data_IF_211783988018
#
_entry.id   IF_211783988018
#
_cell.length_a   1.000
_cell.length_b   1.000
_cell.length_c   1.000
_cell.angle_alpha   90.00
_cell.angle_beta   90.00
_cell.angle_gamma   90.00
#
_symmetry.space_group_name_H-M   'P 1'
#
loop_
_entity.id
_entity.type
_entity.pdbx_description
1 polymer ?
#
# COMPACT_ATOMS: atom_id res chain seq x y z
N UNK A 1 18.40 -16.50 -17.23
CA UNK A 1 17.90 -17.12 -16.41
C UNK A 1 18.16 -17.85 -15.23
N UNK A 2 19.05 -19.19 -15.75
CA UNK A 2 19.77 -19.91 -14.82
C UNK A 2 20.77 -19.28 -13.96
N UNK A 3 21.53 -18.28 -14.09
CA UNK A 3 22.27 -17.62 -13.67
C UNK A 3 21.62 -16.88 -12.30
N UNK A 4 20.33 -16.25 -12.79
CA UNK A 4 20.10 -15.03 -12.05
C UNK A 4 18.54 -16.17 -11.24
N UNK A 5 18.97 -17.20 -10.94
CA UNK A 5 17.56 -18.05 -9.97
C UNK A 5 19.12 -18.68 -9.12
N UNK A 6 20.52 -18.85 -9.49
CA UNK A 6 21.54 -19.70 -8.52
C UNK A 6 21.85 -18.06 -7.68
N UNK A 7 21.87 -17.07 -8.04
CA UNK A 7 21.83 -15.82 -7.18
C UNK A 7 20.86 -15.03 -6.48
N UNK A 8 19.73 -15.24 -7.21
CA UNK A 8 18.48 -15.41 -6.34
C UNK A 8 18.16 -16.15 -5.22
N UNK A 9 18.23 -17.55 -5.47
CA UNK A 9 18.52 -19.03 -4.35
C UNK A 9 19.37 -18.54 -2.87
N UNK A 10 20.68 -17.94 -3.59
CA UNK A 10 22.11 -17.58 -2.27
C UNK A 10 21.17 -15.94 -1.69
N UNK A 11 20.85 -15.31 -2.16
CA UNK A 11 20.09 -14.56 -1.70
C UNK A 11 18.85 -15.10 -0.63
N UNK A 12 17.99 -15.69 -0.69
CA UNK A 12 17.02 -16.34 0.14
C UNK A 12 17.86 -17.55 1.55
N UNK A 13 19.04 -17.88 0.99
CA UNK A 13 19.76 -18.29 2.05
C UNK A 13 19.96 -17.27 3.23
N UNK A 14 20.59 -16.45 2.62
CA UNK A 14 21.10 -14.96 3.42
C UNK A 14 19.82 -14.49 3.79
N UNK A 15 18.68 -14.47 3.14
CA UNK A 15 17.94 -13.84 3.92
C UNK A 15 17.43 -14.99 5.35
N UNK A 16 17.09 -15.33 4.50
CA UNK A 16 16.87 -16.98 5.90
C UNK A 16 17.74 -16.92 7.65
N UNK A 17 19.20 -16.27 6.93
CA UNK A 17 19.98 -16.30 8.22
C UNK A 17 19.51 -15.04 9.41
N UNK A 18 19.56 -13.66 8.32
CA UNK A 18 19.23 -12.86 8.93
C UNK A 18 18.03 -13.09 9.70
N UNK A 19 17.09 -13.23 9.19
CA UNK A 19 15.30 -13.66 9.72
C UNK A 19 15.62 -14.05 10.73
N UNK A 20 16.48 -15.60 10.77
CA UNK A 20 16.89 -16.42 11.99
C UNK A 20 17.40 -16.06 13.07
N UNK A 21 18.15 -15.00 13.34
CA UNK A 21 18.96 -13.86 13.98
C UNK A 21 18.24 -12.99 14.56
N UNK A 22 16.57 -12.95 14.03
CA UNK A 22 15.94 -11.62 14.62
C UNK A 22 15.04 -12.67 15.23
N UNK A 23 14.91 -12.78 17.11
CA UNK A 23 13.93 -13.05 17.98
C UNK A 23 12.37 -12.50 17.87
N UNK A 24 11.61 -13.26 17.90
CA UNK A 24 9.99 -13.12 18.12
C UNK A 24 9.62 -11.89 16.96
N UNK A 25 9.48 -12.52 15.60
CA UNK A 25 9.46 -11.13 14.56
C UNK A 25 8.05 -11.15 14.87
N UNK A 26 7.44 -9.80 14.51
CA UNK A 26 6.14 -9.32 13.77
C UNK A 26 6.27 -8.11 12.43
N UNK A 27 5.99 -9.73 11.14
CA UNK A 27 6.36 -8.99 9.78
C UNK A 27 4.79 -8.27 9.49
N UNK A 28 4.92 -6.96 9.46
CA UNK A 28 4.23 -6.01 8.98
C UNK A 28 3.80 -6.39 7.27
N UNK A 29 2.66 -6.95 7.44
CA UNK A 29 1.93 -8.23 6.42
C UNK A 29 0.98 -7.25 5.74
N UNK A 30 1.07 -7.15 4.21
CA UNK A 30 -0.03 -6.15 3.55
C UNK A 30 -0.47 -7.09 2.71
N UNK A 31 -0.10 -8.11 2.05
CA UNK A 31 -0.60 -9.45 0.80
C UNK A 31 -0.21 -8.52 -0.33
N UNK A 32 1.08 -8.25 -0.42
CA UNK A 32 1.40 -7.47 -1.19
C UNK A 32 2.95 -8.01 -1.67
N UNK A 33 3.72 -8.31 -2.82
CA UNK A 33 5.00 -9.62 -3.40
C UNK A 33 6.31 -9.51 -1.95
N UNK A 34 6.42 -8.22 -1.44
CA UNK A 34 7.27 -8.02 -0.77
C UNK A 34 6.96 -8.51 0.84
N UNK A 35 5.90 -8.35 1.38
CA UNK A 35 5.49 -8.73 2.41
C UNK A 35 4.92 -10.35 2.93
N UNK A 36 4.65 -9.75 2.02
CA UNK A 36 4.16 -12.30 1.47
C UNK A 36 5.84 -12.69 1.10
N UNK A 37 6.20 -12.57 0.55
CA UNK A 37 7.37 -12.97 0.70
C UNK A 37 8.38 -13.10 2.14
N UNK A 38 8.57 -11.90 2.90
CA UNK A 38 9.27 -11.63 3.95
C UNK A 38 8.39 -12.44 5.00
N UNK A 39 7.56 -12.48 4.72
CA UNK A 39 6.04 -13.21 6.41
C UNK A 39 6.61 -14.85 5.59
N UNK A 40 6.08 -15.95 4.37
CA UNK A 40 6.49 -17.04 4.63
C UNK A 40 8.06 -17.28 4.54
N UNK A 41 8.87 -16.41 4.37
CA UNK A 41 10.28 -16.66 4.96
C UNK A 41 10.85 -16.19 6.26
N UNK A 42 9.43 -15.96 7.41
CA UNK A 42 9.76 -15.91 8.28
C UNK A 42 9.05 -17.03 9.16
N UNK A 43 8.10 -17.68 8.92
CA UNK A 43 7.18 -18.95 8.80
C UNK A 43 7.98 -20.19 8.96
N UNK A 44 8.66 -20.24 7.77
CA UNK A 44 9.63 -20.72 7.77
C UNK A 44 10.87 -21.10 8.43
N UNK A 45 11.47 -20.31 8.80
CA UNK A 45 12.25 -20.01 10.27
C UNK A 45 12.02 -19.91 11.37
N UNK A 46 11.18 -19.53 11.84
CA UNK A 46 10.79 -19.35 13.52
C UNK A 46 8.94 -20.33 13.35
N UNK A 47 8.27 -20.70 12.88
CA UNK A 47 7.03 -21.44 12.60
C UNK A 47 6.12 -20.42 13.56
N UNK A 48 5.53 -21.41 14.71
CA UNK A 48 4.17 -20.40 15.20
C UNK A 48 4.56 -19.25 16.32
N UNK A 49 6.31 -19.28 16.11
CA UNK A 49 6.34 -18.14 16.87
C UNK A 49 6.55 -16.60 16.34
N UNK A 50 6.48 -16.41 15.15
CA UNK A 50 6.29 -15.62 13.97
C UNK A 50 5.10 -14.76 14.28
N UNK A 51 4.81 -13.34 14.13
CA UNK A 51 3.53 -12.86 13.85
C UNK A 51 3.25 -12.15 12.66
N UNK A 52 2.37 -12.60 12.21
CA UNK A 52 1.89 -11.82 10.06
C UNK A 52 1.32 -10.59 10.79
N UNK A 53 1.59 -9.30 10.81
CA UNK A 53 0.46 -8.76 11.43
C UNK A 53 -0.07 -7.44 9.67
N UNK A 54 -1.53 -7.89 9.48
CA UNK A 54 -1.90 -6.63 8.94
C UNK A 54 -2.50 -5.66 9.73
N UNK A 55 -2.30 -4.19 9.12
CA UNK A 55 -3.22 -3.25 9.92
C UNK A 55 -4.31 -3.08 8.90
N UNK A 56 -5.29 -3.37 9.82
CA UNK A 56 -6.88 -2.86 9.20
C UNK A 56 -7.28 -1.56 9.46
N UNK A 57 -7.02 -0.69 8.43
CA UNK A 57 -6.87 0.40 8.02
C UNK A 57 -8.47 1.29 7.44
N UNK A 58 -9.13 2.22 7.33
CA UNK A 58 -10.02 2.59 6.30
C UNK A 58 -9.55 2.46 5.69
N UNK A 59 -8.39 2.97 5.32
CA UNK A 59 -7.90 3.26 3.80
C UNK A 59 -7.29 2.09 3.32
N UNK A 60 -7.29 0.91 3.64
CA UNK A 60 -7.76 -0.36 3.23
C UNK A 60 -8.51 -1.16 2.40
N UNK A 61 -8.22 -1.32 1.48
CA UNK A 61 -9.73 -1.86 0.44
C UNK A 61 -9.82 -3.28 1.15
N UNK A 62 -11.16 -3.39 1.48
CA UNK A 62 -12.38 -4.37 2.36
C UNK A 62 -11.50 -6.11 1.38
N UNK A 63 -11.76 -5.56 0.06
CA UNK A 63 -10.94 -6.76 -0.82
C UNK A 63 -9.66 -7.16 -0.84
N UNK A 64 -8.48 -6.47 -0.72
CA UNK A 64 -7.45 -6.68 -0.42
C UNK A 64 -6.89 -7.17 0.93
N UNK A 65 -7.58 -6.58 1.93
CA UNK A 65 -7.44 -7.31 3.44
C UNK A 65 -8.14 -8.73 2.97
N UNK A 66 -9.39 -9.05 2.60
CA UNK A 66 -9.82 -10.55 2.32
C UNK A 66 -8.99 -11.42 1.53
N UNK A 67 -8.20 -10.96 0.71
CA UNK A 67 -6.99 -11.15 -0.41
C UNK A 67 -5.94 -11.39 0.82
N UNK A 68 -5.29 -10.77 1.63
CA UNK A 68 -4.19 -10.81 2.35
C UNK A 68 -4.15 -12.03 3.62
N UNK A 69 -5.34 -12.13 3.91
CA UNK A 69 -6.32 -12.69 4.99
C UNK A 69 -6.56 -14.02 4.37
N UNK A 70 -6.83 -14.17 3.36
CA UNK A 70 -7.12 -15.56 2.64
C UNK A 70 -5.30 -16.27 2.27
N UNK A 71 -4.61 -15.52 1.88
CA UNK A 71 -3.55 -15.98 1.84
C UNK A 71 -2.40 -16.22 2.71
N UNK A 72 -2.54 -15.63 4.06
CA UNK A 72 -2.16 -15.90 5.41
C UNK A 72 -2.76 -17.04 5.79
N UNK A 73 -3.70 -17.34 5.35
CA UNK A 73 -4.23 -19.18 5.66
C UNK A 73 -4.38 -19.91 4.74
N UNK A 74 -3.55 -19.90 3.73
CA UNK A 74 -3.35 -20.62 2.41
C UNK A 74 -1.91 -21.14 3.17
N UNK A 75 -1.07 -20.03 3.80
CA UNK A 75 0.81 -20.24 4.10
C UNK A 75 1.00 -20.36 5.29
N UNK A 76 -0.32 -21.09 6.07
CA UNK A 76 -0.40 -21.17 8.04
C UNK A 76 0.42 -20.28 8.55
N UNK A 77 0.28 -18.62 7.85
CA UNK A 77 0.90 -17.54 8.48
C UNK A 77 0.39 -17.35 9.99
N UNK A 78 0.95 -17.21 11.08
CA UNK A 78 0.06 -16.99 12.40
C UNK A 78 -0.57 -14.94 12.47
N UNK A 79 -1.64 -14.80 11.82
CA UNK A 79 -2.12 -14.07 11.48
C UNK A 79 -2.58 -12.79 13.04
N UNK A 80 -2.58 -11.86 13.00
CA UNK A 80 -2.85 -10.77 13.87
C UNK A 80 -3.36 -9.80 12.86
N UNK A 81 -4.70 -9.51 12.97
CA UNK A 81 -5.19 -8.15 12.42
C UNK A 81 -5.35 -7.34 14.00
N UNK A 82 -4.64 -5.79 13.49
CA UNK A 82 -4.59 -5.12 14.34
C UNK A 82 -5.85 -3.44 13.57
N UNK A 83 -6.23 -3.02 14.32
CA UNK A 83 -6.68 -1.74 13.98
C UNK A 83 -5.99 -0.37 14.15
N UNK A 84 -5.95 0.24 13.33
CA UNK A 84 -5.60 1.55 13.00
C UNK A 84 -6.38 2.67 13.12
N UNK A 85 -5.79 4.07 14.03
CA UNK A 85 -6.29 5.48 14.30
C UNK A 85 -6.12 6.26 13.64
N UNK A 86 -5.57 6.02 12.12
CA UNK A 86 -5.17 7.30 10.75
C UNK A 86 -6.05 8.55 11.16
N UNK A 87 -7.27 8.17 10.88
CA UNK A 87 -8.17 8.66 10.79
C UNK A 87 -8.86 10.27 12.08
N UNK A 88 -7.74 9.62 12.99
CA UNK A 88 -8.09 10.33 14.60
C UNK A 88 -6.76 11.58 14.36
N UNK A 89 -5.78 11.58 14.02
CA UNK A 89 -4.99 12.33 13.46
C UNK A 89 -5.44 13.45 12.19
N UNK A 90 -5.32 14.41 12.31
CA UNK A 90 -6.23 16.24 11.27
C UNK A 90 -4.60 16.49 10.12
N UNK A 91 -3.58 15.68 10.83
CA UNK A 91 -3.02 15.60 9.79
C UNK A 91 -3.10 14.58 8.70
N UNK A 92 -3.09 13.62 9.19
CA UNK A 92 -3.26 12.66 7.83
C UNK A 92 -5.04 13.11 7.20
N UNK A 93 -5.55 13.41 7.82
CA UNK A 93 -6.78 14.16 7.35
C UNK A 93 -6.69 14.96 6.59
N UNK A 94 -5.86 15.67 6.43
CA UNK A 94 -5.41 17.32 5.88
C UNK A 94 -5.41 16.37 4.62
N UNK A 95 -4.69 15.17 3.83
CA UNK A 95 -4.86 14.40 3.10
C UNK A 95 -3.31 15.15 2.15
N UNK A 96 -2.27 15.44 2.83
CA UNK A 96 -1.04 16.42 2.20
C UNK A 96 -0.03 15.57 1.73
N UNK A 97 0.43 15.54 1.08
CA UNK A 97 1.92 15.16 0.72
C UNK A 97 2.60 14.43 1.61
N UNK A 98 2.82 14.19 2.92
CA UNK A 98 3.20 13.65 3.65
C UNK A 98 2.02 12.50 4.67
N UNK A 99 1.11 12.59 3.93
CA UNK A 99 -0.23 11.24 4.61
C UNK A 99 -0.02 10.24 4.79
N UNK A 100 1.53 9.18 4.31
CA UNK A 100 1.76 8.16 4.23
C UNK A 100 2.37 7.98 5.04
N UNK A 101 3.41 9.26 5.67
CA UNK A 101 4.02 8.71 6.76
C UNK A 101 3.10 9.06 8.50
N UNK A 102 2.26 9.77 8.23
CA UNK A 102 1.30 9.49 9.41
C UNK A 102 0.50 8.33 9.24
N UNK A 103 -0.06 7.61 8.57
CA UNK A 103 -0.55 6.17 8.02
C UNK A 103 0.35 5.39 8.73
N UNK A 104 1.74 5.41 8.34
CA UNK A 104 2.85 4.80 8.82
C UNK A 104 3.14 5.03 10.52
N UNK A 105 2.77 5.76 10.79
CA UNK A 105 3.28 6.20 12.47
C UNK A 105 2.02 5.41 12.92
N UNK A 106 0.91 5.49 12.28
CA UNK A 106 -0.67 4.63 13.25
C UNK A 106 -0.07 3.36 12.86
N UNK A 107 0.67 2.92 12.19
CA UNK A 107 0.58 1.51 11.74
C UNK A 107 1.54 1.04 13.21
N UNK A 108 2.65 1.94 13.41
CA UNK A 108 3.69 1.42 14.14
C UNK A 108 3.00 1.52 15.72
N UNK A 109 2.48 2.42 15.89
CA UNK A 109 1.92 2.61 16.95
C UNK A 109 1.05 1.76 17.78
N UNK A 110 -0.06 1.14 16.36
CA UNK A 110 -0.95 0.12 16.98
C UNK A 110 -0.73 -1.33 17.13
N UNK A 111 0.94 -1.66 16.24
CA UNK A 111 1.49 -2.68 16.66
C UNK A 111 2.44 -2.68 17.58
N UNK A 112 3.21 -1.53 18.32
CA UNK A 112 3.73 -1.37 19.07
C UNK A 112 2.84 -1.52 20.59
N UNK A 113 1.59 -0.63 20.97
CA UNK A 113 0.61 -0.85 21.75
C UNK A 113 0.18 -2.39 21.79
N UNK A 114 -0.04 -3.27 20.79
CA UNK A 114 -0.79 -4.32 20.96
C UNK A 114 0.04 -4.97 22.38
N UNK A 115 -1.14 -6.05 23.23
CA UNK A 115 -0.19 -6.71 23.92
C UNK A 115 0.50 -7.60 23.44
N UNK A 116 0.37 -8.08 22.43
CA UNK A 116 0.94 -9.49 22.10
C UNK A 116 2.07 -9.43 21.16
N UNK A 117 2.52 -8.24 20.40
CA UNK A 117 3.13 -7.61 19.59
C UNK A 117 4.44 -6.27 19.82
N UNK A 118 3.29 -5.76 20.95
CA UNK A 118 4.99 -4.59 21.85
C UNK A 118 5.72 -5.24 21.70
N UNK A 119 6.29 -6.08 22.47
CA UNK A 119 7.92 -6.94 22.49
C UNK A 119 8.52 -7.18 21.07
N UNK A 120 8.09 -7.45 20.46
CA UNK A 120 8.39 -8.24 18.98
C UNK A 120 9.10 -7.25 17.84
N UNK A 121 10.11 -8.07 17.30
CA UNK A 121 10.77 -7.29 16.44
C UNK A 121 9.88 -6.96 15.29
N UNK A 122 9.72 -5.48 14.62
CA UNK A 122 8.83 -5.26 13.80
C UNK A 122 9.89 -5.44 12.25
N UNK A 123 9.33 -6.41 11.61
CA UNK A 123 9.85 -6.90 10.12
C UNK A 123 9.37 -5.88 8.83
N UNK A 124 9.50 -4.74 8.30
CA UNK A 124 9.41 -4.35 7.28
C UNK A 124 9.63 -5.22 5.87
N UNK A 125 8.79 -4.97 4.95
CA UNK A 125 8.79 -5.60 3.53
C UNK A 125 9.59 -4.59 2.62
N UNK A 126 10.67 -3.81 2.74
CA UNK A 126 10.88 -2.88 2.23
C UNK A 126 12.28 -3.27 1.67
N UNK A 127 12.30 -3.06 0.23
CA UNK A 127 13.34 -3.96 -0.84
C UNK A 127 14.41 -2.51 -1.29
N UNK A 128 15.44 -2.75 -1.99
CA UNK A 128 16.75 -1.94 -2.15
C UNK A 128 15.98 -0.62 -3.11
N UNK A 129 15.32 -1.52 -3.85
CA UNK A 129 14.61 -0.15 -4.94
C UNK A 129 13.75 1.03 -4.35
N UNK A 130 12.94 0.54 -3.19
CA UNK A 130 12.34 1.29 -2.58
C UNK A 130 13.64 2.65 -1.44
N UNK A 131 14.44 2.33 -0.96
CA UNK A 131 15.63 3.06 -0.35
C UNK A 131 15.90 4.66 -1.47
N UNK A 132 15.68 4.52 -2.52
CA UNK A 132 15.72 5.85 -3.25
C UNK A 132 14.56 6.72 -3.43
N UNK A 133 13.53 6.30 -2.67
CA UNK A 133 12.15 7.12 -2.72
C UNK A 133 12.59 7.99 -1.00
N UNK A 134 12.19 8.87 -1.16
CA UNK A 134 12.19 9.59 -0.14
C UNK A 134 10.40 9.26 0.60
N UNK A 135 10.95 8.09 1.68
CA UNK A 135 10.10 8.18 2.75
C UNK A 135 9.99 7.66 3.90
N UNK A 136 9.34 9.40 4.76
CA UNK A 136 9.76 9.53 5.70
C UNK A 136 9.02 8.61 7.08
N UNK A 137 8.31 7.92 6.84
CA UNK A 137 7.79 6.59 7.56
C UNK A 137 8.64 5.60 7.86
N UNK A 138 9.54 5.33 6.75
CA UNK A 138 10.53 4.45 6.95
C UNK A 138 11.58 4.73 8.30
N UNK A 139 12.33 6.29 8.07
CA UNK A 139 12.89 6.08 8.88
C UNK A 139 12.72 6.34 10.61
N UNK A 140 11.23 6.65 11.06
CA UNK A 140 10.20 6.97 11.86
C UNK A 140 10.63 5.27 12.54
N UNK A 141 10.24 4.16 11.54
CA UNK A 141 10.20 2.87 11.77
C UNK A 141 11.35 1.99 12.07
N UNK A 142 12.57 2.50 11.72
CA UNK A 142 14.03 2.42 12.35
C UNK A 142 14.39 2.90 12.91
N UNK A 143 13.86 3.96 13.61
CA UNK A 143 14.47 4.90 14.77
C UNK A 143 13.46 4.01 16.12
N UNK A 144 12.62 3.09 15.47
CA UNK A 144 11.53 2.33 16.90
C UNK A 144 11.83 1.11 16.58
N UNK A 145 13.39 0.71 16.36
CA UNK A 145 13.99 -0.67 16.44
C UNK A 145 13.22 -1.57 15.00
N UNK A 146 12.08 -0.79 14.45
CA UNK A 146 12.28 -2.19 12.61
C UNK A 146 13.25 -2.27 12.09
N UNK A 147 13.23 -3.41 11.68
CA UNK A 147 14.43 -3.54 10.30
C UNK A 147 13.61 -4.27 9.19
N UNK A 148 14.66 -4.29 8.36
CA UNK A 148 14.05 -4.67 6.66
C UNK A 148 14.92 -5.26 6.01
N UNK A 149 14.43 -6.68 6.35
CA UNK A 149 15.55 -7.84 6.13
C UNK A 149 15.79 -7.97 4.68
N UNK A 150 14.73 -7.87 3.49
CA UNK A 150 15.17 -7.49 2.23
C UNK A 150 15.88 -6.80 1.63
N UNK A 151 15.82 -5.55 2.41
CA UNK A 151 17.70 -4.53 1.92
C UNK A 151 18.65 -5.24 2.71
N UNK A 152 18.89 -5.58 4.11
CA UNK A 152 20.02 -6.48 4.62
C UNK A 152 20.43 -7.64 3.79
N UNK A 153 19.26 -8.73 3.00
CA UNK A 153 19.69 -9.05 2.08
C UNK A 153 20.07 -8.93 0.75
N UNK A 154 20.18 -7.54 0.48
CA UNK A 154 20.32 -6.85 -0.88
C UNK A 154 19.43 -7.47 -2.14
N UNK A 155 17.99 -7.64 -1.61
CA UNK A 155 16.96 -8.00 -2.49
C UNK A 155 16.50 -6.75 -3.05
N UNK A 156 16.38 -6.68 -4.68
CA UNK A 156 15.60 -4.95 -5.41
C UNK A 156 14.39 -6.65 -5.46
N UNK A 157 13.15 -5.56 -6.36
CA UNK A 157 12.24 -6.13 -7.34
C UNK A 157 11.84 -7.12 -7.65
N UNK A 158 13.19 -7.17 -8.61
CA UNK A 158 13.27 -8.10 -9.37
C UNK A 158 13.40 -9.59 -8.96
N UNK A 159 14.10 -9.59 -8.16
CA UNK A 159 14.45 -10.56 -7.07
C UNK A 159 13.40 -11.05 -6.00
N UNK A 160 12.95 -9.90 -5.48
CA UNK A 160 12.04 -10.79 -4.65
C UNK A 160 10.88 -11.43 -5.36
N UNK A 161 10.69 -10.37 -6.61
CA UNK A 161 9.26 -11.25 -7.40
C UNK A 161 9.65 -12.79 -7.94
N UNK A 162 11.28 -12.49 -8.29
CA UNK A 162 11.86 -14.29 -8.92
C UNK A 162 11.58 -15.23 -7.79
N UNK A 163 12.03 -14.62 -6.45
CA UNK A 163 12.07 -16.10 -5.22
C UNK A 163 10.41 -16.49 -5.30
N UNK A 164 9.52 -15.09 -4.69
CA UNK A 164 8.16 -15.27 -5.12
C UNK A 164 7.67 -16.29 -5.66
N UNK A 165 8.09 -16.30 -7.05
CA UNK A 165 7.60 -17.34 -7.98
C UNK A 165 8.08 -18.97 -8.08
N UNK A 166 9.59 -18.76 -7.42
CA UNK A 166 10.31 -19.93 -6.85
C UNK A 166 9.67 -20.82 -5.80
N UNK A 167 8.97 -19.72 -5.20
CA UNK A 167 8.20 -20.25 -3.74
C UNK A 167 6.81 -20.23 -3.86
N UNK A 168 6.26 -20.63 -5.44
CA UNK A 168 4.85 -20.88 -5.78
C UNK A 168 4.21 -19.78 -5.03
N UNK A 169 4.37 -18.53 -4.54
CA UNK A 169 3.43 -17.70 -3.63
C UNK A 169 2.65 -16.76 -5.18
N UNK A 170 1.15 -16.87 -5.14
CA UNK A 170 0.54 -16.70 -5.74
C UNK A 170 0.46 -15.01 -5.84
N UNK A 171 1.43 -14.00 -4.64
CA UNK A 171 1.32 -12.91 -5.34
C UNK A 171 2.94 -12.45 -6.28
N UNK A 172 3.29 -13.01 -6.59
CA UNK A 172 4.66 -13.23 -7.58
C UNK A 172 4.83 -12.15 -8.54
N UNK A 173 3.24 -11.68 -9.07
CA UNK A 173 2.54 -11.53 -10.25
C UNK A 173 2.21 -10.16 -9.83
N UNK A 174 1.13 -10.30 -8.69
CA UNK A 174 0.21 -9.38 -8.16
C UNK A 174 0.43 -7.84 -8.19
N UNK A 175 0.27 -6.69 -8.71
CA UNK A 175 0.14 -5.63 -8.90
C UNK A 175 0.34 -5.19 -7.40
N UNK A 176 1.09 -3.74 -7.63
CA UNK A 176 0.98 -2.93 -6.44
C UNK A 176 -0.26 -2.48 -6.39
N UNK A 177 -1.39 -2.69 -4.91
CA UNK A 177 -2.21 -2.34 -4.67
C UNK A 177 -2.35 -0.94 -3.81
N UNK A 178 -2.28 0.36 -4.58
CA UNK A 178 -2.30 1.35 -3.43
C UNK A 178 -3.74 1.79 -2.49
N UNK A 179 -3.01 2.43 -1.14
CA UNK A 179 -4.56 2.13 -0.22
C UNK A 179 -5.62 3.44 -1.14
N UNK A 180 -6.91 3.25 -0.59
CA UNK A 180 -7.77 3.87 -1.13
C UNK A 180 -8.05 5.76 -1.05
N UNK A 181 -7.07 5.73 0.07
CA UNK A 181 -6.39 7.31 0.19
C UNK A 181 -5.74 8.10 -0.76
N UNK A 182 -5.19 7.03 -1.91
CA UNK A 182 -4.48 7.76 -2.65
C UNK A 182 -5.59 7.80 -4.57
N UNK A 183 -6.53 7.88 -4.21
CA UNK A 183 -7.99 8.25 -4.95
C UNK A 183 -8.44 9.59 -4.84
N UNK A 184 -8.01 10.04 -3.57
CA UNK A 184 -8.39 11.72 -3.25
C UNK A 184 -7.43 12.59 -3.77
N UNK A 185 -8.14 13.26 -4.51
CA UNK A 185 -6.96 14.48 -4.57
C UNK A 185 -6.22 15.36 -3.58
N UNK A 186 -5.25 15.63 -3.94
CA UNK A 186 -4.57 16.45 -2.32
C UNK A 186 -5.15 17.77 -2.36
N UNK A 187 -5.68 17.70 -0.88
CA UNK A 187 -5.98 18.84 -0.16
C UNK A 187 -7.77 18.35 -0.26
N UNK A 188 -8.18 17.45 -1.16
CA UNK A 188 -9.64 16.67 -0.51
C UNK A 188 -9.51 15.73 0.59
N UNK A 189 -10.17 16.50 1.63
CA UNK A 189 -10.44 15.79 3.23
C UNK A 189 -10.01 14.44 3.28
N UNK A 190 -9.67 13.38 3.89
CA UNK A 190 -9.58 12.00 4.35
C UNK A 190 -10.74 11.92 5.07
N UNK A 191 -11.65 11.28 4.74
CA UNK A 191 -12.75 10.60 5.77
C UNK A 191 -13.34 9.66 5.31
N UNK A 192 -14.03 8.96 6.46
CA UNK A 192 -14.30 7.36 5.99
C UNK A 192 -15.39 7.28 5.06
N UNK A 193 -16.12 8.53 4.86
CA UNK A 193 -17.13 8.72 3.84
C UNK A 193 -16.62 8.04 2.66
N UNK A 194 -15.60 9.33 2.69
CA UNK A 194 -15.08 9.28 1.14
C UNK A 194 -14.55 8.22 0.39
N UNK A 195 -13.61 7.49 1.87
CA UNK A 195 -13.36 6.11 1.44
C UNK A 195 -14.13 5.24 0.97
N UNK A 196 -15.29 5.09 1.67
CA UNK A 196 -16.59 3.89 1.27
C UNK A 196 -16.97 4.53 0.01
N UNK A 197 -17.28 5.48 -0.31
CA UNK A 197 -17.72 6.50 -1.71
C UNK A 197 -17.11 5.57 -2.79
N UNK A 198 -15.82 6.09 -2.31
CA UNK A 198 -14.21 5.15 -3.53
C UNK A 198 -14.71 3.82 -3.69
N UNK A 199 -14.52 3.35 -2.91
CA UNK A 199 -14.83 1.91 -2.82
C UNK A 199 -15.57 0.90 -3.19
N UNK A 200 -17.00 2.00 -2.87
CA UNK A 200 -18.33 1.47 -3.81
C UNK A 200 -18.32 1.38 -4.98
N UNK A 201 -17.77 2.63 -4.92
CA UNK A 201 -17.81 2.99 -7.23
C UNK A 201 -16.36 2.23 -7.55
N UNK A 202 -15.16 1.60 -7.41
CA UNK A 202 -14.37 1.13 -7.62
C UNK A 202 -15.12 -0.38 -7.86
N UNK A 203 -15.87 -1.03 -7.02
CA UNK A 203 -16.96 -2.33 -6.72
C UNK A 203 -17.88 -2.57 -7.90
N UNK A 204 -18.29 -1.20 -8.05
CA UNK A 204 -19.34 -1.12 -8.98
C UNK A 204 -19.15 -1.53 -10.37
N UNK A 205 -18.06 -0.67 -10.40
CA UNK A 205 -16.88 -0.93 -11.90
C UNK A 205 -16.45 -2.20 -12.19
N UNK A 206 -16.35 -2.66 -11.23
CA UNK A 206 -16.00 -4.31 -11.21
C UNK A 206 -17.01 -5.20 -11.30
N UNK A 207 -18.41 -4.97 -10.98
CA UNK A 207 -19.19 -5.57 -11.02
C UNK A 207 -19.98 -5.52 -12.23
N UNK A 208 -19.51 -4.68 -13.50
CA UNK A 208 -19.73 -4.78 -14.34
C UNK A 208 -18.50 -5.13 -15.50
N UNK A 209 -17.48 -5.64 -14.88
CA UNK A 209 -16.36 -6.17 -15.14
C UNK A 209 -15.42 -5.88 -15.68
N UNK A 210 -14.66 -5.00 -15.44
CA UNK A 210 -13.69 -3.90 -15.10
C UNK A 210 -12.75 -4.39 -14.07
N UNK A 211 -12.14 -5.18 -14.60
CA UNK A 211 -10.68 -6.23 -13.61
C UNK A 211 -9.28 -5.07 -13.80
N UNK A 212 -8.74 -5.68 -12.89
CA UNK A 212 -7.50 -5.12 -12.69
C UNK A 212 -7.59 -3.39 -12.64
N UNK A 213 -6.40 -2.46 -13.40
CA UNK A 213 -6.14 -1.36 -13.11
C UNK A 213 -7.38 -0.30 -13.11
N UNK A 214 -8.35 -0.44 -12.90
CA UNK A 214 -9.31 0.42 -12.38
C UNK A 214 -9.14 1.28 -11.05
N UNK A 215 -9.37 2.81 -11.61
CA UNK A 215 -9.51 3.65 -10.02
C UNK A 215 -10.76 4.61 -10.48
N UNK A 216 -11.01 4.95 -9.50
CA UNK A 216 -12.36 6.16 -9.28
C UNK A 216 -11.65 6.86 -8.38
N UNK A 217 -11.31 8.64 -8.85
CA UNK A 217 -10.59 9.70 -8.02
C UNK A 217 -11.71 10.42 -7.50
N UNK A 218 -11.51 11.03 -6.29
CA UNK A 218 -12.45 11.86 -5.96
C UNK A 218 -11.99 12.90 -5.78
N UNK A 219 -12.46 13.94 -6.96
CA UNK A 219 -11.77 14.97 -7.37
C UNK A 219 -12.61 16.48 -6.00
N UNK A 220 -13.42 15.94 -5.09
CA UNK A 220 -13.81 17.36 -4.20
C UNK A 220 -15.41 16.77 -4.98
N UNK A 221 -16.45 17.97 -4.32
CA UNK A 221 -17.58 18.59 -4.66
C UNK A 221 -18.56 17.49 -5.07
N UNK A 222 -17.93 15.94 -4.79
CA UNK A 222 -18.49 15.18 -5.69
C UNK A 222 -18.45 14.96 -7.29
N UNK A 223 -17.04 15.28 -7.04
CA UNK A 223 -16.55 14.46 -8.69
C UNK A 223 -16.09 13.36 -8.69
N UNK A 224 -16.05 12.60 -9.57
CA UNK A 224 -15.31 11.13 -10.09
C UNK A 224 -15.03 11.30 -11.44
N UNK A 225 -13.53 10.69 -10.99
CA UNK A 225 -12.72 10.95 -12.50
C UNK A 225 -12.23 9.29 -12.41
N UNK A 226 -12.77 8.62 -13.68
CA UNK A 226 -12.56 6.98 -13.48
C UNK A 226 -11.40 6.97 -14.17
N UNK A 227 -10.39 6.42 -13.93
CA UNK A 227 -9.16 5.62 -14.55
C UNK A 227 -9.25 4.18 -15.08
N UNK A 228 -9.36 3.73 -16.37
CA UNK A 228 -9.38 2.73 -16.56
C UNK A 228 -8.44 2.35 -17.73
N UNK A 229 -7.63 1.04 -18.58
CA UNK A 229 -7.05 0.79 -19.41
C UNK A 229 -7.41 1.56 -20.71
N UNK A 230 -7.12 2.58 -21.59
CA UNK A 230 -7.55 2.49 -22.85
C UNK A 230 -8.36 1.84 -23.98
N UNK A 231 -8.06 1.02 -23.72
CA UNK A 231 -8.78 -0.04 -24.42
C UNK A 231 -9.97 -0.84 -23.99
N UNK A 232 -10.44 -0.40 -22.37
CA UNK A 232 -11.38 -0.51 -21.90
C UNK A 232 -12.65 0.93 -22.02
N UNK A 233 -12.12 1.80 -22.92
CA UNK A 233 -12.59 3.42 -23.22
C UNK A 233 -13.98 2.65 -23.88
N UNK A 234 -14.14 2.41 -25.00
CA UNK A 234 -15.47 1.64 -25.38
C UNK A 234 -16.49 0.73 -24.91
N UNK A 235 -15.79 -0.44 -24.16
CA UNK A 235 -16.90 -0.93 -22.96
C UNK A 235 -17.02 0.31 -21.98
N UNK A 236 -16.53 0.90 -21.31
CA UNK A 236 -16.79 1.58 -20.52
C UNK A 236 -18.12 2.77 -21.24
N UNK A 237 -17.89 3.68 -22.09
CA UNK A 237 -19.31 4.01 -23.02
C UNK A 237 -20.12 3.56 -23.32
N UNK A 238 -19.77 2.38 -23.33
CA UNK A 238 -20.85 1.32 -24.16
C UNK A 238 -22.11 1.19 -22.77
N UNK A 239 -21.26 1.21 -21.92
CA UNK A 239 -22.28 0.63 -20.21
C UNK A 239 -22.38 2.51 -19.54
N UNK A 240 -22.23 3.16 -20.58
CA UNK A 240 -22.15 4.60 -19.72
C UNK A 240 -23.62 4.76 -17.97
N UNK A 241 -24.65 4.32 -18.83
CA UNK A 241 -25.49 4.48 -18.21
C UNK A 241 -25.76 3.83 -16.38
N UNK A 242 -25.34 2.65 -16.86
CA UNK A 242 -24.57 1.58 -15.55
C UNK A 242 -23.36 2.07 -14.92
N UNK A 243 -22.25 2.58 -15.47
CA UNK A 243 -21.50 3.95 -14.40
C UNK A 243 -22.20 4.65 -14.25
N UNK A 244 -22.72 5.40 -14.60
CA UNK A 244 -23.28 6.75 -14.06
C UNK A 244 -24.17 6.23 -12.60
N UNK A 245 -25.10 5.25 -12.78
CA UNK A 245 -26.03 4.84 -12.03
C UNK A 245 -25.21 4.57 -10.39
N UNK A 246 -24.16 3.22 -10.97
CA UNK A 246 -22.74 2.81 -9.59
C UNK A 246 -22.10 4.20 -9.04
N UNK A 247 -22.07 5.21 -9.66
CA UNK A 247 -21.34 6.32 -9.22
C UNK A 247 -21.95 6.98 -8.07
N UNK A 248 -23.78 7.07 -8.57
CA UNK A 248 -24.38 7.96 -8.10
C UNK A 248 -24.85 6.82 -6.51
N UNK A 249 -25.01 6.09 -6.87
CA UNK A 249 -25.24 5.51 -5.58
C UNK A 249 -24.00 5.45 -4.75
N UNK A 250 -23.10 5.46 -5.05
CA UNK A 250 -21.44 5.67 -4.49
C UNK A 250 -21.64 7.26 -3.35
N UNK A 251 -22.38 7.42 -4.16
CA UNK A 251 -22.26 9.16 -3.85
C UNK A 251 -21.79 10.18 -4.64
N UNK A 252 -21.47 9.92 -5.87
CA UNK A 252 -20.89 10.96 -6.69
C UNK A 252 -22.18 11.70 -7.26
N UNK A 253 -21.88 13.02 -7.62
CA UNK A 253 -23.02 14.02 -8.62
C UNK A 253 -22.38 13.76 -9.90
N UNK A 254 -20.72 14.32 -10.33
CA UNK A 254 -20.61 14.20 -11.50
C UNK A 254 -19.79 13.00 -11.83
N UNK A 255 -19.83 12.44 -13.28
CA UNK A 255 -18.80 11.73 -13.56
C UNK A 255 -17.60 11.68 -14.73
N UNK A 256 -16.65 11.58 -14.81
CA UNK A 256 -15.81 12.21 -15.78
C UNK A 256 -14.96 10.60 -15.98
N UNK A 257 -14.27 10.64 -17.38
CA UNK A 257 -13.81 9.37 -17.61
C UNK A 257 -12.13 10.78 -17.89
N UNK A 258 -10.79 10.07 -17.23
CA UNK A 258 -9.69 10.50 -17.56
C UNK A 258 -9.03 9.88 -18.90
N UNK A 259 -8.72 10.95 -19.87
CA UNK A 259 -8.46 10.53 -21.90
C UNK A 259 -7.31 10.00 -21.36
N UNK A 260 -6.29 10.07 -20.70
CA UNK A 260 -4.90 9.57 -20.33
C UNK A 260 -4.96 8.33 -20.05
N UNK A 261 -6.59 7.71 -19.37
CA UNK A 261 -6.71 6.32 -19.01
C UNK A 261 -5.81 6.40 -17.53
N UNK A 262 -5.90 4.94 -17.06
CA UNK A 262 -5.01 4.50 -15.82
C UNK A 262 -3.66 4.71 -16.07
N UNK A 263 -2.70 5.23 -15.42
CA UNK A 263 -1.60 5.16 -15.42
C UNK A 263 -0.78 4.80 -14.20
N UNK A 264 -0.06 3.81 -13.55
CA UNK A 264 0.94 3.92 -12.73
C UNK A 264 1.89 5.18 -12.11
N UNK A 265 1.45 5.78 -10.85
CA UNK A 265 2.16 7.20 -10.83
C UNK A 265 1.86 8.21 -11.16
N UNK A 266 0.51 8.44 -11.82
CA UNK A 266 -0.15 9.57 -12.18
C UNK A 266 -0.76 10.55 -11.18
N UNK A 267 -0.95 10.11 -9.95
CA UNK A 267 -1.14 11.36 -8.94
C UNK A 267 -0.06 11.99 -8.51
N UNK A 268 1.06 11.84 -8.75
CA UNK A 268 2.46 12.09 -8.23
C UNK A 268 2.81 13.90 -9.34
N UNK A 269 1.57 13.86 -10.67
CA UNK A 269 1.93 14.86 -11.42
C UNK A 269 1.32 16.32 -11.28
N UNK A 270 0.65 16.26 -10.30
CA UNK A 270 -0.86 16.74 -9.99
C UNK A 270 -0.04 17.66 -8.32
N UNK A 271 1.38 17.56 -8.04
CA UNK A 271 2.24 18.67 -6.93
C UNK A 271 1.92 19.70 -8.39
N UNK A 272 1.20 20.79 -7.71
CA UNK A 272 0.97 22.20 -8.22
C UNK A 272 2.35 22.42 -8.28
N UNK A 273 3.11 23.54 -9.08
CA UNK A 273 3.69 24.12 -9.27
C UNK A 273 3.92 25.48 -7.86
N UNK A 274 2.85 25.54 -7.36
CA UNK A 274 2.69 26.49 -6.26
C UNK A 274 2.98 25.81 -4.95
N UNK A 275 2.90 24.62 -4.69
CA UNK A 275 3.80 23.78 -3.35
C UNK A 275 4.75 23.82 -3.32
N UNK A 276 5.68 24.09 -4.32
CA UNK A 276 7.01 23.99 -4.23
C UNK A 276 7.63 25.62 -3.91
N UNK A 277 6.61 26.42 -4.30
CA UNK A 277 6.89 27.97 -3.71
C UNK A 277 6.32 28.50 -2.62
N UNK A 278 5.58 27.72 -1.65
CA UNK A 278 5.26 28.00 -0.78
C UNK A 278 5.85 27.87 0.61
N UNK A 279 6.39 26.23 0.55
CA UNK A 279 7.22 25.88 1.88
C UNK A 279 8.72 26.18 1.90
N UNK A 280 9.59 26.84 1.49
CA UNK A 280 10.70 27.23 2.06
C UNK A 280 10.27 28.28 3.48
N UNK A 281 11.55 28.38 4.38
CA UNK A 281 11.11 29.53 5.45
C UNK A 281 11.34 30.89 4.48
N UNK A 282 10.92 31.73 4.65
CA UNK A 282 11.62 33.06 4.78
C UNK A 282 12.66 33.66 5.50
N UNK A 283 13.74 33.66 4.91
CA UNK A 283 15.21 34.16 6.03
C UNK A 283 14.17 35.22 6.51
N UNK A 284 15.04 35.58 7.93
CA UNK A 284 14.28 36.90 8.81
C UNK A 284 15.34 38.07 7.85
N UNK A 285 16.20 38.15 6.71
CA UNK A 285 16.98 39.36 6.43
C UNK A 285 16.73 39.58 5.17
N UNK A 286 15.46 40.16 4.55
CA UNK A 286 15.12 40.88 3.74
C UNK A 286 13.77 41.27 4.22
N UNK A 287 13.71 42.57 5.22
CA UNK A 287 13.03 43.98 5.04
C UNK A 287 13.83 44.67 5.41
N UNK A 288 14.57 45.78 4.96
CA UNK A 288 14.90 46.66 5.55
C UNK A 288 13.88 48.09 5.82
#
# INVERSE_FOLDING_TARGET
MALDLRAARHKVTELRRIVSGIPDPAVAFSGGVDSSLLAVVARDVHGDDMRAVIADSPSLPRNELAAAIRFADAHDLPLRVVRTAELEDPRYRSNGSDRCAFCKEALLEAVMTDPLLGSRTILLGVNLDDLADHRPGQRAARDRGARFPLVEARLGKHEVRALARDLHLETWDKPAAACLASRLAYGVPVSEEALNRIERAEASLRSLGFAGDVRVRDQGSGLARIEVPPERFEDLLARRTEVIEGMREAGFRYVTLDLEGFRSGSHNLTISTDELRTRLPRSPTDVR
#
